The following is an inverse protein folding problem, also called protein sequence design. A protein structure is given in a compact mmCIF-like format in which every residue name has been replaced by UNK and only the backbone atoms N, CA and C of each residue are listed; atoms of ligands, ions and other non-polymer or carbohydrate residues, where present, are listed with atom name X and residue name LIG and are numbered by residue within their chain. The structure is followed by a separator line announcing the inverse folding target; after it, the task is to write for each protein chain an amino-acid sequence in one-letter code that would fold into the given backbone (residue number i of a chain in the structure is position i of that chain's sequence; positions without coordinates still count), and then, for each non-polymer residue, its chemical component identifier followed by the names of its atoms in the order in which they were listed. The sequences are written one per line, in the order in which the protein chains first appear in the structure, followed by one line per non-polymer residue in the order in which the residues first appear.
data_IF_598122006986
#
_entry.id   IF_598122006986
#
_cell.length_a   1.000
_cell.length_b   1.000
_cell.length_c   1.000
_cell.angle_alpha   90.00
_cell.angle_beta   90.00
_cell.angle_gamma   90.00
#
_symmetry.space_group_name_H-M   'P 1'
#
loop_
_entity.id
_entity.type
_entity.pdbx_description
1 polymer ?
#
# COMPACT_ATOMS: atom_id res chain seq x y z
N UNK A 1 -1.52 3.39 12.61
CA UNK A 1 -2.49 3.34 13.38
C UNK A 1 -1.77 2.58 14.53
N UNK A 2 -2.79 2.11 15.57
CA UNK A 2 -2.56 1.33 16.61
C UNK A 2 -1.92 0.19 16.71
N UNK A 3 -1.77 -0.25 14.92
CA UNK A 3 -1.22 -1.57 14.53
C UNK A 3 0.26 -1.52 13.99
N UNK A 4 0.18 -0.17 13.49
CA UNK A 4 1.80 0.18 12.61
C UNK A 4 0.95 -0.40 11.27
N UNK A 5 -0.40 -0.57 10.48
CA UNK A 5 -0.89 -0.90 9.72
C UNK A 5 -1.00 0.25 8.75
N UNK A 6 -0.88 0.03 7.50
CA UNK A 6 -1.06 0.78 6.41
C UNK A 6 -2.91 1.62 6.01
N UNK A 7 -2.76 2.46 5.68
CA UNK A 7 -4.36 2.60 5.81
C UNK A 7 -5.57 2.17 4.99
N UNK A 8 -4.48 2.42 3.85
CA UNK A 8 -4.75 1.96 2.60
C UNK A 8 -5.27 2.84 1.37
N UNK A 9 -5.95 4.27 2.18
CA UNK A 9 -6.95 4.96 1.75
C UNK A 9 -6.18 6.42 1.37
N UNK A 10 -4.83 6.75 1.98
CA UNK A 10 -4.47 7.49 1.55
C UNK A 10 -3.74 8.04 0.20
N UNK A 11 -3.27 8.93 0.35
CA UNK A 11 -2.65 9.24 -1.79
C UNK A 11 -1.12 8.69 -1.56
N UNK A 12 -0.31 8.25 -0.11
CA UNK A 12 0.89 7.94 -0.16
C UNK A 12 0.73 6.08 -0.30
N UNK A 13 -0.58 5.40 -0.03
CA UNK A 13 -0.90 4.33 0.24
C UNK A 13 -1.03 3.93 -1.53
N UNK A 14 -1.86 4.50 -1.90
CA UNK A 14 -2.60 4.59 -3.21
C UNK A 14 -1.30 4.25 -4.71
N UNK A 15 0.05 5.50 -4.73
CA UNK A 15 0.80 6.03 -5.22
C UNK A 15 1.80 4.53 -5.05
N UNK A 16 2.04 4.09 -3.50
CA UNK A 16 2.61 2.58 -3.22
C UNK A 16 1.61 1.97 -4.36
N UNK A 17 0.05 1.30 -4.21
CA UNK A 17 -0.39 0.09 -4.81
C UNK A 17 0.17 0.49 -6.56
N UNK A 18 0.09 1.91 -7.02
CA UNK A 18 0.46 2.03 -8.51
C UNK A 18 1.57 1.21 -8.86
N UNK A 19 2.89 1.83 -7.93
CA UNK A 19 4.05 1.57 -8.36
C UNK A 19 4.18 -0.08 -8.59
N UNK A 20 3.85 -1.02 -7.24
CA UNK A 20 3.72 -1.96 -7.46
C UNK A 20 3.06 -3.11 -8.16
N UNK A 21 1.84 -1.97 -8.68
CA UNK A 21 1.45 -2.78 -10.00
C UNK A 21 2.34 -2.46 -11.41
N UNK A 22 2.55 -1.51 -11.60
CA UNK A 22 3.77 -0.77 -12.70
C UNK A 22 4.69 -1.59 -12.91
N UNK A 23 5.45 -2.00 -11.65
CA UNK A 23 6.52 -2.87 -11.65
C UNK A 23 6.14 -4.64 -11.75
N UNK A 24 4.44 -4.67 -12.05
CA UNK A 24 3.96 -6.47 -12.29
C UNK A 24 4.80 -7.18 -10.76
N UNK A 25 4.52 -6.40 -9.37
CA UNK A 25 4.60 -7.47 -8.71
C UNK A 25 3.65 -7.15 -7.44
N UNK A 26 3.51 -8.38 -6.52
CA UNK A 26 2.59 -8.16 -5.61
C UNK A 26 2.93 -7.20 -4.58
N UNK A 27 1.99 -6.60 -3.83
CA UNK A 27 2.46 -5.25 -2.65
C UNK A 27 2.50 -6.32 -1.28
N UNK A 28 3.66 -6.37 -0.80
CA UNK A 28 3.50 -7.40 0.59
C UNK A 28 2.65 -6.13 1.28
N UNK A 29 2.35 -5.30 1.53
CA UNK A 29 2.44 -4.03 2.29
C UNK A 29 0.71 -4.68 3.08
N UNK A 30 0.94 -4.79 4.66
CA UNK A 30 -0.37 -5.34 5.03
C UNK A 30 -0.93 -3.73 5.37
N UNK A 31 -2.48 -3.79 5.49
CA UNK A 31 -3.15 -3.26 5.29
C UNK A 31 -4.35 -3.27 6.20
N UNK A 32 -4.61 -2.09 7.27
CA UNK A 32 -5.82 -1.95 7.44
C UNK A 32 -7.21 -2.15 6.63
#
# INVERSE_FOLDING_TARGET
SPEGLACGECDACRLRKIGFEQAGIADPTPYK
#
